data_IF_223997646070
#
_entry.id   IF_223997646070
#
_cell.length_a   1.000
_cell.length_b   1.000
_cell.length_c   1.000
_cell.angle_alpha   90.00
_cell.angle_beta   90.00
_cell.angle_gamma   90.00
#
_symmetry.space_group_name_H-M   'P 1'
#
loop_
_entity.id
_entity.type
_entity.pdbx_description
1 polymer ?
#
# COMPACT_ATOMS: atom_id res chain seq x y z
N UNK A 1 49.25 -9.38 -14.39
CA UNK A 1 48.84 -9.44 -12.66
C UNK A 1 47.63 -9.91 -12.31
N UNK A 2 47.26 -10.01 -11.50
CA UNK A 2 46.05 -11.11 -10.61
C UNK A 2 45.21 -9.63 -10.47
N UNK A 3 43.60 -9.84 -10.71
CA UNK A 3 42.52 -8.94 -10.42
C UNK A 3 41.53 -10.01 -10.32
N UNK A 4 40.99 -10.19 -8.86
CA UNK A 4 40.37 -11.34 -8.37
C UNK A 4 38.89 -10.87 -8.81
N UNK A 5 37.74 -10.96 -9.28
CA UNK A 5 36.39 -11.05 -9.21
C UNK A 5 35.82 -11.87 -7.75
N UNK A 6 35.67 -11.35 -7.04
CA UNK A 6 34.69 -11.92 -6.15
C UNK A 6 33.14 -12.06 -6.41
N UNK A 7 32.97 -13.40 -6.77
CA UNK A 7 31.65 -13.75 -6.78
C UNK A 7 30.46 -13.92 -5.25
N UNK A 8 29.92 -13.14 -4.90
CA UNK A 8 29.15 -13.00 -3.81
C UNK A 8 27.79 -13.61 -3.85
N UNK A 9 27.82 -15.33 -3.47
CA UNK A 9 26.68 -15.99 -3.61
C UNK A 9 25.56 -15.94 -2.69
N UNK A 10 24.55 -15.79 -3.64
CA UNK A 10 23.35 -15.63 -2.80
C UNK A 10 22.59 -16.64 -2.72
N UNK A 11 22.45 -17.61 -1.64
CA UNK A 11 22.00 -18.75 -1.46
C UNK A 11 20.21 -18.24 -1.41
N UNK A 12 19.74 -18.52 -1.94
CA UNK A 12 18.10 -18.60 -2.67
C UNK A 12 17.82 -19.77 -1.69
N UNK A 13 16.93 -19.69 -0.54
CA UNK A 13 16.33 -21.45 0.04
C UNK A 13 14.85 -20.83 -0.61
N UNK A 14 14.59 -21.87 -1.95
CA UNK A 14 13.41 -22.30 -2.28
C UNK A 14 13.12 -23.31 -1.39
N UNK A 15 12.17 -22.89 -0.82
CA UNK A 15 11.21 -24.77 0.22
C UNK A 15 10.39 -25.15 -0.53
N UNK A 16 10.79 -26.54 -1.23
CA UNK A 16 10.53 -27.21 -2.52
C UNK A 16 9.38 -28.12 -1.90
N UNK A 17 8.06 -28.02 -2.24
CA UNK A 17 6.90 -28.91 -1.71
C UNK A 17 7.22 -30.23 -2.37
N UNK A 18 7.83 -30.87 -2.39
CA UNK A 18 8.27 -32.16 -2.75
C UNK A 18 8.37 -33.50 -1.90
N UNK A 19 8.44 -33.64 -1.04
CA UNK A 19 9.09 -35.04 0.01
C UNK A 19 7.86 -34.97 0.67
N UNK A 20 6.42 -35.19 0.65
CA UNK A 20 5.63 -35.75 1.30
C UNK A 20 4.35 -36.49 0.19
N UNK A 21 5.17 -37.13 -1.34
CA UNK A 21 4.33 -38.05 -1.86
C UNK A 21 5.16 -39.63 -2.06
N UNK A 22 6.06 -39.64 -1.43
CA UNK A 22 6.69 -41.16 -1.21
C UNK A 22 7.01 -42.17 -0.72
N UNK A 23 6.25 -42.24 0.63
CA UNK A 23 6.27 -43.26 1.35
C UNK A 23 4.94 -43.97 2.02
N UNK A 24 3.93 -44.09 1.24
CA UNK A 24 2.78 -44.86 1.19
C UNK A 24 2.32 -45.63 0.35
N UNK A 25 3.28 -46.43 0.17
CA UNK A 25 2.58 -48.22 -0.74
C UNK A 25 3.12 -49.03 -0.12
N UNK A 26 2.58 -49.77 0.91
CA UNK A 26 2.24 -51.64 1.06
C UNK A 26 1.65 -51.35 2.45
N UNK A 27 0.70 -52.61 2.08
CA UNK A 27 -0.07 -53.15 3.65
C UNK A 27 -0.89 -52.06 4.27
N UNK A 28 -2.39 -52.74 3.97
CA UNK A 28 -2.71 -53.91 4.76
C UNK A 28 -3.67 -53.63 5.50
N UNK A 29 -5.20 -53.79 5.67
CA UNK A 29 -6.31 -53.67 6.41
C UNK A 29 -6.01 -54.87 7.49
N UNK A 30 -6.74 -54.65 8.67
CA UNK A 30 -8.05 -54.88 8.93
C UNK A 30 -8.68 -54.20 9.95
N UNK A 31 -9.86 -53.83 9.94
CA UNK A 31 -10.97 -53.28 10.68
C UNK A 31 -10.86 -53.02 12.40
N UNK A 32 -11.56 -51.75 12.53
CA UNK A 32 -12.40 -51.22 13.63
C UNK A 32 -13.00 -50.14 13.02
N UNK A 33 -14.44 -49.76 12.38
CA UNK A 33 -15.22 -48.89 11.97
C UNK A 33 -15.74 -47.92 12.93
N UNK A 34 -14.73 -47.08 13.79
CA UNK A 34 -15.31 -45.52 14.57
C UNK A 34 -15.89 -44.72 13.80
N UNK A 35 -17.89 -44.96 13.82
CA UNK A 35 -18.66 -44.08 12.90
C UNK A 35 -18.33 -42.90 13.78
N UNK A 36 -18.04 -41.85 12.88
CA UNK A 36 -17.65 -40.55 12.85
C UNK A 36 -19.28 -39.91 12.31
N UNK A 37 -19.81 -39.38 13.22
CA UNK A 37 -21.16 -39.22 12.65
C UNK A 37 -21.15 -37.53 11.58
N UNK A 38 -21.85 -37.43 10.52
CA UNK A 38 -21.44 -36.57 9.73
C UNK A 38 -21.91 -35.30 10.30
N UNK A 39 -21.84 -33.95 10.29
CA UNK A 39 -21.93 -32.44 11.07
C UNK A 39 -23.78 -32.59 10.95
N UNK A 40 -24.37 -33.26 10.05
CA UNK A 40 -25.76 -32.88 9.95
C UNK A 40 -26.63 -33.82 11.05
N UNK A 41 -25.96 -35.09 11.42
CA UNK A 41 -26.58 -36.38 12.69
C UNK A 41 -26.43 -35.34 13.75
N UNK A 42 -25.26 -34.81 14.59
CA UNK A 42 -24.83 -34.08 15.15
C UNK A 42 -25.66 -33.18 16.22
N UNK A 43 -26.42 -32.47 15.04
CA UNK A 43 -27.03 -31.01 14.67
C UNK A 43 -28.63 -31.11 13.93
N UNK A 44 -29.44 -32.11 14.22
CA UNK A 44 -30.57 -32.23 13.40
C UNK A 44 -31.04 -30.77 13.19
N UNK A 45 -31.79 -30.16 12.00
CA UNK A 45 -32.45 -29.10 11.92
C UNK A 45 -34.01 -28.91 12.90
N UNK A 46 -34.29 -27.90 13.36
CA UNK A 46 -35.22 -27.68 14.42
C UNK A 46 -36.69 -27.62 13.09
N UNK A 47 -37.77 -28.18 13.54
CA UNK A 47 -38.96 -28.44 13.00
C UNK A 47 -39.45 -27.17 12.18
N UNK A 48 -39.14 -27.06 10.86
CA UNK A 48 -39.73 -26.27 10.45
C UNK A 48 -41.59 -25.73 10.80
N UNK A 49 -41.89 -25.15 11.10
CA UNK A 49 -42.93 -24.64 11.54
C UNK A 49 -43.88 -24.35 9.81
N UNK A 50 -44.50 -24.87 9.86
CA UNK A 50 -45.30 -25.40 8.26
C UNK A 50 -46.12 -23.91 7.85
N UNK A 51 -46.41 -23.43 6.73
CA UNK A 51 -47.60 -23.01 6.44
C UNK A 51 -48.50 -23.56 5.73
N UNK A 52 -49.83 -23.34 4.86
CA UNK A 52 -50.25 -22.12 5.37
C UNK A 52 -51.61 -21.90 5.83
N UNK A 53 -52.11 -20.92 5.73
CA UNK A 53 -53.39 -20.33 5.92
C UNK A 53 -54.25 -19.31 7.10
N UNK A 54 -54.58 -18.19 6.78
CA UNK A 54 -55.94 -17.16 6.96
C UNK A 54 -55.55 -16.39 8.00
N UNK A 55 -56.38 -15.49 8.25
CA UNK A 55 -56.39 -13.94 8.24
C UNK A 55 -56.53 -13.13 10.04
N UNK A 56 -55.78 -12.47 10.57
CA UNK A 56 -56.20 -11.14 10.73
C UNK A 56 -55.46 -10.42 12.02
N UNK A 57 -55.14 -9.34 11.61
CA UNK A 57 -54.10 -8.13 12.53
C UNK A 57 -53.69 -7.91 13.61
N UNK A 58 -52.72 -7.51 13.33
CA UNK A 58 -51.87 -6.45 14.28
C UNK A 58 -52.09 -6.72 15.90
N UNK A 59 -50.52 -6.68 16.46
CA UNK A 59 -49.54 -6.01 17.14
C UNK A 59 -48.30 -6.36 16.96
N UNK A 60 -47.42 -4.99 16.43
CA UNK A 60 -45.88 -4.97 16.22
C UNK A 60 -45.33 -4.82 17.59
N UNK A 61 -44.14 -5.31 17.19
CA UNK A 61 -42.76 -4.67 18.06
C UNK A 61 -42.42 -5.34 18.40
N UNK A 62 -40.55 -5.18 18.72
CA UNK A 62 -39.81 -5.82 19.65
C UNK A 62 -39.82 -6.98 20.36
N UNK A 63 -39.05 -7.77 18.80
CA UNK A 63 -37.91 -8.99 20.04
C UNK A 63 -37.03 -9.57 18.65
N UNK A 64 -36.89 -8.88 17.33
CA UNK A 64 -35.60 -9.05 16.75
C UNK A 64 -34.54 -8.14 16.69
N UNK A 65 -33.92 -7.75 17.42
CA UNK A 65 -32.75 -7.41 17.97
C UNK A 65 -31.89 -7.74 18.75
N UNK A 66 -31.89 -9.06 19.20
CA UNK A 66 -30.37 -9.44 19.48
C UNK A 66 -29.43 -9.85 18.90
N UNK A 67 -28.34 -8.87 18.21
CA UNK A 67 -27.40 -8.67 17.90
C UNK A 67 -26.45 -9.94 18.92
N UNK A 68 -25.97 -10.63 18.32
CA UNK A 68 -24.66 -11.62 19.07
C UNK A 68 -23.84 -10.63 19.85
N UNK A 69 -23.91 -10.26 20.70
CA UNK A 69 -22.81 -9.26 21.47
C UNK A 69 -21.63 -10.49 21.85
N UNK A 70 -20.77 -10.30 20.71
CA UNK A 70 -19.19 -10.75 20.94
C UNK A 70 -18.42 -10.39 22.14
N UNK A 71 -18.40 -11.20 23.04
CA UNK A 71 -18.00 -10.72 24.15
C UNK A 71 -16.56 -10.04 24.24
N UNK A 72 -16.96 -8.65 24.81
CA UNK A 72 -15.74 -7.52 24.96
C UNK A 72 -14.60 -7.76 25.71
N UNK A 73 -14.77 -8.93 26.06
CA UNK A 73 -13.70 -9.46 26.65
C UNK A 73 -12.74 -10.62 26.54
N UNK A 74 -11.51 -10.74 26.61
CA UNK A 74 -10.93 -11.58 25.90
C UNK A 74 -9.88 -12.20 27.46
N UNK A 75 -9.51 -13.32 27.09
CA UNK A 75 -8.40 -14.26 28.05
C UNK A 75 -8.21 -14.86 27.43
N UNK A 76 -6.09 -14.74 27.32
CA UNK A 76 -5.18 -14.83 26.65
C UNK A 76 -4.26 -15.73 27.69
N UNK A 77 -4.08 -16.81 27.80
CA UNK A 77 -3.05 -17.57 28.41
C UNK A 77 -1.32 -17.42 27.58
N UNK A 78 -0.28 -16.89 28.22
CA UNK A 78 1.17 -17.38 27.47
C UNK A 78 1.88 -18.26 28.30
N UNK A 79 2.46 -19.10 28.26
CA UNK A 79 3.70 -19.79 28.86
C UNK A 79 5.37 -19.17 28.26
N UNK A 80 6.07 -18.54 29.53
CA UNK A 80 7.07 -18.12 29.50
C UNK A 80 8.01 -19.29 30.29
N UNK A 81 8.91 -20.05 29.41
CA UNK A 81 9.66 -21.16 29.96
C UNK A 81 10.87 -20.60 30.93
N UNK A 82 11.09 -21.65 31.51
CA UNK A 82 12.21 -20.75 32.50
C UNK A 82 13.52 -20.50 31.93
N UNK A 83 14.18 -20.19 31.30
CA UNK A 83 15.08 -20.27 29.78
C UNK A 83 14.78 -18.70 29.26
N UNK A 84 13.43 -18.09 29.49
CA UNK A 84 13.49 -17.07 28.78
C UNK A 84 13.27 -15.84 29.82
N UNK A 85 13.24 -16.59 30.97
CA UNK A 85 12.57 -15.52 31.96
C UNK A 85 13.94 -14.58 32.28
N UNK A 86 13.47 -12.72 32.53
CA UNK A 86 14.76 -12.63 33.02
C UNK A 86 15.39 -12.35 34.28
N UNK A 87 14.15 -12.96 35.42
CA UNK A 87 14.71 -12.96 36.52
C UNK A 87 15.00 -14.67 36.98
N UNK A 88 16.14 -15.29 37.20
CA UNK A 88 16.60 -16.77 37.58
C UNK A 88 16.81 -17.13 39.06
N UNK A 89 16.69 -16.04 39.60
CA UNK A 89 16.96 -16.26 40.80
C UNK A 89 15.20 -16.41 41.37
N UNK A 90 14.63 -16.81 41.82
CA UNK A 90 13.37 -16.97 42.94
C UNK A 90 12.98 -17.92 44.20
N UNK A 91 14.10 -18.51 44.95
CA UNK A 91 14.28 -19.17 45.74
C UNK A 91 13.66 -18.63 47.25
N UNK A 92 12.67 -17.39 47.27
CA UNK A 92 12.02 -17.10 48.53
C UNK A 92 11.00 -16.57 47.85
N UNK A 93 10.50 -17.49 48.22
CA UNK A 93 8.10 -17.83 48.81
C UNK A 93 8.16 -16.12 49.46
N UNK A 94 6.97 -15.38 48.56
CA UNK A 94 5.99 -13.96 49.07
C UNK A 94 6.51 -13.18 48.17
N UNK A 95 7.47 -12.62 47.75
CA UNK A 95 6.95 -10.89 46.99
C UNK A 95 7.84 -10.71 45.68
N UNK A 96 8.01 -11.87 44.70
CA UNK A 96 8.53 -11.57 43.01
C UNK A 96 8.58 -10.65 42.80
N UNK A 97 9.63 -9.98 42.24
CA UNK A 97 9.76 -8.78 41.38
C UNK A 97 8.90 -8.71 40.59
N UNK A 98 8.29 -10.35 40.34
CA UNK A 98 6.84 -10.18 38.57
C UNK A 98 6.08 -10.30 39.12
N UNK A 99 5.36 -10.13 40.30
CA UNK A 99 4.17 -10.33 40.86
C UNK A 99 3.88 -8.52 40.83
N UNK A 100 5.13 -7.49 41.46
CA UNK A 100 4.80 -6.18 41.33
C UNK A 100 4.85 -5.47 40.19
N UNK A 101 5.77 -5.95 39.28
CA UNK A 101 5.63 -5.47 37.68
C UNK A 101 4.13 -5.89 37.24
N UNK A 102 3.80 -6.89 37.30
CA UNK A 102 1.87 -7.33 36.75
C UNK A 102 1.03 -6.58 37.59
N UNK A 103 1.11 -5.99 38.76
CA UNK A 103 0.04 -5.10 39.36
C UNK A 103 0.23 -3.85 38.52
N UNK A 104 1.64 -3.32 38.52
CA UNK A 104 1.62 -2.02 37.63
C UNK A 104 1.29 -2.03 36.27
N UNK A 105 1.62 -3.14 36.17
CA UNK A 105 0.78 -3.17 34.13
C UNK A 105 -1.12 -3.52 34.39
N UNK A 106 -1.47 -3.73 35.93
CA UNK A 106 -2.71 -4.28 35.75
C UNK A 106 -3.49 -2.53 36.31
N UNK A 107 -2.78 -1.76 36.46
CA UNK A 107 -3.39 -0.62 37.07
C UNK A 107 -2.69 0.39 35.57
N UNK A 108 -1.92 -0.02 34.59
CA UNK A 108 -1.66 1.28 33.57
C UNK A 108 -2.66 0.64 32.46
N UNK A 109 -3.23 -0.58 32.32
CA UNK A 109 -3.57 -1.52 30.94
C UNK A 109 -5.26 -1.95 31.18
N UNK A 110 -5.73 -1.53 32.83
CA UNK A 110 -6.88 -2.10 33.34
C UNK A 110 -7.70 -3.57 32.61
N UNK A 111 -6.23 -4.13 32.70
CA UNK A 111 -6.80 -5.63 32.16
C UNK A 111 -6.06 -6.64 33.50
N UNK A 112 -6.84 -7.58 34.00
CA UNK A 112 -6.69 -8.70 35.02
C UNK A 112 -5.64 -9.33 34.49
N UNK A 113 -4.63 -9.57 35.51
CA UNK A 113 -3.46 -10.31 34.68
C UNK A 113 -2.98 -11.36 36.05
N UNK A 114 -3.05 -12.41 36.38
CA UNK A 114 -2.85 -13.82 37.16
C UNK A 114 -1.69 -14.38 36.66
N UNK A 115 -0.70 -14.23 37.73
CA UNK A 115 1.03 -15.07 37.20
C UNK A 115 0.62 -16.58 38.14
N UNK A 116 0.88 -17.68 37.53
CA UNK A 116 0.77 -19.00 37.74
C UNK A 116 2.27 -19.25 37.73
N UNK A 117 2.61 -20.47 38.60
CA UNK A 117 4.23 -21.31 38.59
C UNK A 117 4.00 -22.71 37.73
N UNK A 118 4.11 -22.97 36.87
CA UNK A 118 3.86 -24.02 36.08
C UNK A 118 4.95 -25.18 36.67
N UNK A 119 4.57 -26.31 36.69
CA UNK A 119 4.90 -27.56 37.42
C UNK A 119 6.97 -27.66 37.18
N UNK A 120 6.98 -27.28 35.98
CA UNK A 120 8.20 -26.90 35.00
C UNK A 120 8.84 -25.40 35.26
N UNK A 121 8.50 -25.32 36.35
CA UNK A 121 9.26 -23.79 36.47
C UNK A 121 9.12 -22.47 35.80
N UNK A 122 7.86 -22.93 34.60
CA UNK A 122 7.66 -21.74 33.72
C UNK A 122 6.54 -21.44 34.47
N UNK A 123 6.71 -19.75 33.75
CA UNK A 123 5.52 -18.64 34.24
C UNK A 123 4.18 -19.17 33.12
N UNK A 124 3.20 -19.23 34.02
CA UNK A 124 2.25 -19.21 33.12
C UNK A 124 1.44 -17.70 33.66
N UNK A 125 0.96 -17.07 32.57
CA UNK A 125 0.65 -15.87 32.83
C UNK A 125 -0.88 -15.64 32.00
N UNK A 126 -1.72 -15.19 32.73
CA UNK A 126 -3.08 -15.07 32.20
C UNK A 126 -3.72 -13.99 32.64
N UNK A 127 -3.94 -13.36 30.98
CA UNK A 127 -4.55 -11.75 30.86
C UNK A 127 -5.93 -11.91 30.17
N UNK A 128 -6.98 -11.04 31.24
CA UNK A 128 -8.26 -10.82 30.74
C UNK A 128 -9.18 -9.74 31.14
N UNK A 129 -9.41 -9.37 29.65
CA UNK A 129 -9.54 -7.79 29.46
C UNK A 129 -10.56 -7.04 28.29
N UNK A 130 -10.33 -6.16 27.89
CA UNK A 130 -10.95 -5.77 26.65
C UNK A 130 -9.72 -5.79 25.42
N UNK A 131 -10.11 -6.15 24.46
CA UNK A 131 -8.72 -6.47 23.48
C UNK A 131 -7.82 -5.48 23.04
N UNK A 132 -7.77 -4.47 23.15
CA UNK A 132 -6.91 -3.11 23.34
C UNK A 132 -6.09 -3.46 24.67
N UNK A 133 -7.01 -3.47 26.14
CA UNK A 133 -6.46 -3.24 27.18
C UNK A 133 -5.17 -4.49 27.16
N UNK A 134 -5.74 -6.26 26.68
CA UNK A 134 -4.95 -6.79 26.63
C UNK A 134 -3.55 -7.34 25.52
N UNK A 135 -4.25 -6.58 24.73
CA UNK A 135 -2.63 -6.57 23.97
C UNK A 135 -1.67 -5.95 24.36
N UNK A 136 -2.18 -4.67 25.18
CA UNK A 136 -1.27 -4.17 25.74
C UNK A 136 -0.33 -4.65 26.80
N UNK A 137 -1.49 -4.84 27.62
CA UNK A 137 -0.73 -5.67 28.69
C UNK A 137 0.26 -6.81 28.41
N UNK A 138 0.07 -7.56 27.34
CA UNK A 138 1.13 -8.26 26.82
C UNK A 138 2.17 -8.19 26.11
N UNK A 139 1.90 -6.99 25.05
CA UNK A 139 3.29 -6.33 25.27
C UNK A 139 4.48 -5.83 26.47
N UNK A 140 3.64 -5.38 27.65
CA UNK A 140 4.85 -4.42 28.68
C UNK A 140 5.07 -5.90 29.40
N UNK A 141 4.01 -7.06 29.24
CA UNK A 141 4.79 -8.50 30.22
C UNK A 141 5.10 -9.51 29.62
N UNK A 142 5.67 -9.14 28.34
CA UNK A 142 6.58 -9.63 27.29
C UNK A 142 7.87 -8.89 27.56
N UNK A 143 7.83 -7.90 27.69
CA UNK A 143 8.73 -6.43 27.53
C UNK A 143 9.86 -6.85 29.15
N UNK A 144 8.95 -6.87 30.24
CA UNK A 144 9.49 -6.94 31.70
C UNK A 144 9.70 -8.14 31.90
N UNK A 145 8.63 -9.41 31.92
CA UNK A 145 9.00 -10.31 32.38
C UNK A 145 9.96 -11.52 31.57
N UNK A 146 10.05 -11.27 30.35
CA UNK A 146 10.88 -11.70 29.06
C UNK A 146 12.00 -11.40 28.82
N UNK A 147 13.25 -12.69 28.99
CA UNK A 147 14.78 -12.03 28.30
C UNK A 147 14.59 -10.95 27.15
N UNK A 148 15.08 -10.12 27.38
CA UNK A 148 15.05 -8.97 26.22
C UNK A 148 16.49 -8.97 25.37
N UNK A 149 16.63 -9.25 24.07
CA UNK A 149 17.28 -9.54 22.73
C UNK A 149 17.59 -7.69 22.04
N UNK A 150 18.29 -7.46 21.52
CA UNK A 150 17.95 -6.48 20.42
C UNK A 150 19.07 -7.06 19.27
N UNK A 151 18.32 -6.78 18.15
CA UNK A 151 18.60 -7.31 16.70
C UNK A 151 19.10 -5.75 15.73
N UNK A 152 19.55 -6.05 14.73
CA UNK A 152 19.69 -4.66 13.93
C UNK A 152 19.08 -5.28 12.68
N UNK A 153 18.54 -4.26 11.60
CA UNK A 153 18.02 -4.75 10.70
C UNK A 153 18.59 -3.54 9.36
N UNK A 154 19.36 -3.64 8.31
CA UNK A 154 19.56 -2.79 7.40
C UNK A 154 19.10 -2.38 6.24
N UNK A 155 17.73 -1.33 6.68
CA UNK A 155 17.15 -1.00 5.30
C UNK A 155 17.29 0.18 4.45
N UNK A 156 17.33 0.39 3.39
CA UNK A 156 17.42 1.55 2.37
C UNK A 156 16.44 3.18 3.58
N UNK A 157 17.09 4.15 3.64
CA UNK A 157 16.38 4.85 4.58
C UNK A 157 15.58 5.67 3.38
N UNK A 158 14.98 5.88 2.48
CA UNK A 158 14.19 5.92 1.33
C UNK A 158 12.76 5.20 1.97
N UNK A 159 12.31 3.84 2.43
CA UNK A 159 11.77 2.80 2.91
C UNK A 159 11.26 2.74 4.44
N UNK A 160 12.13 3.94 5.29
CA UNK A 160 12.04 3.97 6.76
C UNK A 160 10.57 4.91 6.85
N UNK A 161 10.09 5.53 6.14
CA UNK A 161 9.03 6.11 6.12
C UNK A 161 7.85 5.17 5.67
N UNK A 162 7.98 4.02 4.78
CA UNK A 162 6.75 3.31 5.10
C UNK A 162 6.73 2.55 5.82
N UNK A 163 7.53 2.22 6.47
CA UNK A 163 7.82 1.38 8.38
C UNK A 163 7.23 1.96 9.14
N UNK A 164 7.41 3.37 9.38
CA UNK A 164 6.74 4.37 10.02
C UNK A 164 4.82 4.02 9.89
N UNK A 165 4.72 4.52 8.56
CA UNK A 165 3.32 4.93 7.88
C UNK A 165 2.88 6.01 8.33
N UNK A 166 1.79 6.52 7.79
CA UNK A 166 1.31 7.54 7.73
C UNK A 166 1.14 7.51 9.65
N UNK A 167 1.16 8.84 9.53
CA UNK A 167 1.28 9.19 11.70
C UNK A 167 2.16 8.24 12.42
N UNK A 168 2.70 7.00 11.52
CA UNK A 168 3.64 6.65 12.70
C UNK A 168 2.52 4.95 12.89
N UNK A 169 1.17 4.87 12.44
CA UNK A 169 0.24 3.77 12.96
C UNK A 169 0.83 2.71 12.77
N UNK A 170 1.73 2.37 11.43
CA UNK A 170 2.06 1.16 10.95
C UNK A 170 3.65 0.80 11.93
N UNK A 171 4.16 1.45 12.52
CA UNK A 171 5.04 1.03 13.72
C UNK A 171 4.17 1.07 14.67
N UNK A 172 3.31 1.46 15.08
CA UNK A 172 2.89 1.32 16.07
C UNK A 172 2.39 -0.25 16.27
N UNK A 173 1.24 -0.71 15.45
CA UNK A 173 0.24 -1.56 15.08
C UNK A 173 1.60 -2.63 14.87
N UNK A 174 2.49 -2.33 14.29
CA UNK A 174 3.82 -3.73 13.86
C UNK A 174 4.49 -4.00 16.04
N UNK A 175 4.58 -2.88 16.85
CA UNK A 175 5.60 -3.16 18.02
C UNK A 175 4.28 -3.53 18.94
N UNK A 176 3.18 -3.33 18.60
CA UNK A 176 1.98 -3.97 19.32
C UNK A 176 1.98 -5.47 19.12
N UNK A 177 1.76 -5.84 17.72
CA UNK A 177 1.77 -7.23 17.36
C UNK A 177 3.11 -8.03 18.10
N UNK A 178 4.37 -7.63 17.45
CA UNK A 178 5.31 -8.05 17.66
C UNK A 178 5.89 -7.85 19.06
N UNK A 179 4.89 -7.47 19.91
CA UNK A 179 5.64 -7.05 21.09
C UNK A 179 7.00 -6.46 21.46
N UNK A 180 7.72 -5.74 20.47
CA UNK A 180 8.89 -5.29 20.56
C UNK A 180 8.98 -3.25 20.52
N UNK A 181 9.69 -3.03 20.70
CA UNK A 181 10.49 -2.00 20.38
C UNK A 181 11.70 -1.72 19.48
N UNK A 182 10.92 -0.51 18.51
CA UNK A 182 11.65 -0.61 17.60
C UNK A 182 11.92 0.95 17.14
N UNK A 183 13.15 1.33 17.42
CA UNK A 183 14.04 2.70 16.72
C UNK A 183 14.28 3.09 15.25
N UNK A 184 13.82 3.82 14.92
CA UNK A 184 13.92 4.20 13.71
C UNK A 184 14.84 5.90 13.62
N UNK A 185 15.67 5.27 13.12
CA UNK A 185 17.21 6.48 12.92
C UNK A 185 16.14 7.75 12.14
N UNK A 186 16.33 9.30 12.67
CA UNK A 186 15.94 10.09 11.80
C UNK A 186 16.38 10.16 10.45
N UNK A 187 15.45 10.86 9.73
CA UNK A 187 16.60 11.05 8.06
C UNK A 187 17.47 11.62 7.91
N UNK A 188 18.01 12.44 8.99
CA UNK A 188 18.87 13.43 9.13
C UNK A 188 20.45 12.68 9.78
N UNK A 189 20.12 11.55 10.07
CA UNK A 189 21.37 10.67 10.56
C UNK A 189 21.75 9.86 9.64
N UNK A 190 22.71 9.39 9.54
CA UNK A 190 23.49 8.53 7.95
C UNK A 190 23.35 7.16 8.28
N UNK A 191 22.84 6.54 9.39
CA UNK A 191 22.17 4.79 10.18
C UNK A 191 21.00 4.30 9.05
N UNK A 192 21.19 3.63 8.53
CA UNK A 192 20.35 2.65 7.93
C UNK A 192 20.09 1.61 8.41
N UNK A 193 20.17 1.57 9.50
CA UNK A 193 20.12 0.37 10.63
C UNK A 193 19.04 0.78 11.84
N UNK A 194 18.25 -0.03 11.79
CA UNK A 194 17.01 0.16 12.51
C UNK A 194 17.08 -0.83 13.98
N UNK A 195 17.18 -0.87 15.00
CA UNK A 195 17.19 -1.00 16.22
C UNK A 195 15.82 -2.04 16.54
N UNK A 196 16.19 -3.06 16.65
CA UNK A 196 14.65 -3.85 17.17
C UNK A 196 15.05 -3.96 18.81
N UNK A 197 14.16 -3.83 19.67
CA UNK A 197 14.97 -4.47 20.95
C UNK A 197 13.09 -5.37 21.55
N UNK A 198 13.66 -6.37 22.05
CA UNK A 198 12.14 -7.46 22.67
C UNK A 198 13.16 -8.91 22.50
N UNK A 199 11.56 -9.38 22.69
CA UNK A 199 11.57 -11.27 22.67
C UNK A 199 12.54 -11.77 21.39
N UNK A 200 13.26 -12.82 21.72
CA UNK A 200 13.90 -13.57 20.27
C UNK A 200 13.02 -13.83 19.34
N UNK A 201 11.51 -14.26 19.89
CA UNK A 201 10.68 -14.65 18.63
C UNK A 201 9.62 -13.14 18.09
N UNK A 202 9.97 -11.93 19.21
CA UNK A 202 9.25 -11.00 18.59
C UNK A 202 10.06 -10.15 17.37
N UNK A 203 11.68 -9.84 17.64
CA UNK A 203 12.71 -9.87 16.82
C UNK A 203 12.52 -10.50 15.50
N UNK A 204 12.75 -11.12 15.51
CA UNK A 204 12.55 -12.22 13.69
C UNK A 204 11.54 -11.83 13.11
N UNK A 205 10.11 -11.87 14.33
CA UNK A 205 9.01 -11.51 13.70
C UNK A 205 8.54 -10.20 12.95
N UNK A 206 9.28 -9.09 14.14
CA UNK A 206 9.42 -7.93 13.46
C UNK A 206 10.38 -7.58 12.31
N UNK A 207 11.78 -7.91 12.71
CA UNK A 207 12.52 -7.89 11.18
C UNK A 207 12.24 -8.38 9.86
N UNK A 208 11.38 -9.65 10.01
CA UNK A 208 10.62 -10.58 8.91
C UNK A 208 9.22 -9.35 8.01
N UNK A 209 8.69 -8.73 9.14
CA UNK A 209 8.07 -7.57 8.56
C UNK A 209 8.11 -6.25 7.80
N UNK A 210 9.17 -6.05 8.21
CA UNK A 210 9.91 -4.77 8.13
C UNK A 210 10.34 -4.57 6.89
N UNK A 211 11.17 -6.06 6.52
CA UNK A 211 11.85 -6.39 5.36
C UNK A 211 10.59 -6.67 4.31
N UNK A 212 9.91 -7.43 4.61
CA UNK A 212 8.68 -7.49 3.42
C UNK A 212 8.23 -6.13 3.26
N UNK A 213 8.00 -5.07 3.91
CA UNK A 213 7.49 -3.59 3.60
C UNK A 213 8.48 -2.81 2.65
N UNK A 214 9.80 -3.13 2.91
CA UNK A 214 11.12 -2.93 2.17
C UNK A 214 10.68 -3.76 0.83
N UNK A 215 10.57 -5.03 0.75
CA UNK A 215 10.57 -5.74 -0.32
C UNK A 215 9.38 -5.13 -1.14
N UNK A 216 8.08 -5.02 -0.59
CA UNK A 216 7.09 -4.52 -1.30
C UNK A 216 7.49 -2.96 -2.31
N UNK A 217 8.16 -2.02 -1.32
CA UNK A 217 9.23 -0.91 -2.22
C UNK A 217 9.95 -1.06 -3.16
N UNK A 218 10.89 -2.00 -2.93
CA UNK A 218 11.35 -1.97 -3.83
C UNK A 218 11.15 -2.65 -5.08
N UNK A 219 9.56 -3.81 -4.86
CA UNK A 219 8.73 -3.90 -6.11
C UNK A 219 8.10 -2.57 -7.00
N UNK A 220 8.22 -1.42 -6.15
CA UNK A 220 7.75 -0.27 -6.88
C UNK A 220 9.16 0.19 -7.43
N UNK A 221 9.09 0.50 -8.76
CA UNK A 221 9.45 1.24 -9.43
C UNK A 221 8.94 2.64 -10.01
N UNK A 222 10.40 3.75 -9.75
CA UNK A 222 9.89 5.14 -10.14
C UNK A 222 10.98 4.86 -11.37
N UNK A 223 10.27 4.98 -12.76
CA UNK A 223 10.74 5.49 -14.19
C UNK A 223 10.70 7.14 -14.19
N UNK A 224 12.02 7.34 -14.73
CA UNK A 224 12.12 8.96 -15.19
C UNK A 224 12.43 8.76 -16.56
N UNK A 225 11.65 9.36 -17.70
CA UNK A 225 11.62 9.41 -18.94
C UNK A 225 12.06 10.69 -19.17
N UNK A 226 13.16 11.26 -20.27
CA UNK A 226 13.47 12.37 -20.52
C UNK A 226 12.86 13.00 -21.88
N UNK A 227 11.32 13.39 -22.03
CA UNK A 227 10.76 13.54 -23.19
C UNK A 227 10.58 15.16 -23.24
N UNK A 228 11.36 15.48 -24.50
CA UNK A 228 10.77 16.89 -25.12
C UNK A 228 9.38 17.07 -24.85
N UNK A 229 9.27 18.57 -23.77
CA UNK A 229 8.04 19.09 -23.82
C UNK A 229 6.89 19.34 -24.91
N UNK A 230 7.44 19.64 -25.78
CA UNK A 230 6.65 19.24 -27.09
C UNK A 230 5.68 18.17 -27.40
N UNK A 231 5.99 17.34 -27.09
CA UNK A 231 5.47 15.96 -27.15
C UNK A 231 4.08 15.63 -26.00
N UNK A 232 4.79 16.63 -24.54
CA UNK A 232 3.68 16.25 -23.98
C UNK A 232 2.00 15.93 -24.28
N UNK A 233 1.57 17.44 -24.39
CA UNK A 233 0.42 17.03 -24.93
C UNK A 233 -0.02 16.35 -25.53
N UNK A 234 0.35 15.76 -26.24
CA UNK A 234 0.32 14.47 -27.65
C UNK A 234 0.11 12.68 -26.24
N UNK A 235 1.28 13.11 -25.38
CA UNK A 235 1.25 11.78 -24.68
C UNK A 235 0.00 11.82 -23.61
N UNK A 236 -0.08 13.01 -23.33
CA UNK A 236 -1.26 13.15 -22.47
C UNK A 236 -2.55 12.88 -22.79
N UNK A 237 -2.92 13.20 -24.29
CA UNK A 237 -3.77 13.22 -25.08
C UNK A 237 -5.00 14.01 -24.69
N UNK A 238 -6.28 14.42 -25.61
CA UNK A 238 -7.22 15.62 -25.25
C UNK A 238 -7.78 14.66 -23.65
N UNK A 239 -7.80 15.96 -22.97
CA UNK A 239 -8.57 15.89 -21.48
C UNK A 239 -7.81 14.62 -20.91
N UNK A 240 -6.52 14.30 -21.19
CA UNK A 240 -5.53 13.23 -20.24
C UNK A 240 -6.01 11.79 -20.44
N UNK A 241 -7.16 12.03 -21.98
CA UNK A 241 -7.82 10.67 -22.55
C UNK A 241 -6.76 9.73 -22.26
N UNK A 242 -5.49 9.90 -23.12
CA UNK A 242 -4.34 8.97 -23.52
C UNK A 242 -3.98 8.31 -22.29
N UNK A 243 -3.38 9.12 -21.41
CA UNK A 243 -2.88 9.21 -20.49
C UNK A 243 -3.60 8.04 -19.16
N UNK A 244 -4.67 8.73 -19.53
CA UNK A 244 -6.01 7.81 -18.30
C UNK A 244 -6.02 6.49 -18.85
N UNK A 245 -6.28 5.74 -20.09
CA UNK A 245 -6.18 4.79 -20.78
C UNK A 245 -4.93 4.29 -20.30
N UNK A 246 -3.50 4.45 -20.66
CA UNK A 246 -2.62 3.94 -20.26
C UNK A 246 -2.59 3.87 -19.18
N UNK A 247 -2.99 4.68 -18.25
CA UNK A 247 -3.09 4.26 -16.29
C UNK A 247 -3.95 3.54 -16.26
N UNK A 248 -4.87 3.28 -16.75
CA UNK A 248 -6.36 2.11 -16.40
C UNK A 248 -5.45 0.58 -16.74
N UNK A 249 -5.10 0.49 -18.58
CA UNK A 249 -4.83 -0.89 -18.68
C UNK A 249 -3.12 -1.30 -17.70
N UNK A 250 -2.14 0.20 -17.78
CA UNK A 250 -1.44 -0.64 -17.05
C UNK A 250 -1.43 -0.27 -15.27
N UNK A 251 -1.98 0.23 -14.93
CA UNK A 251 -2.40 0.30 -13.22
C UNK A 251 -1.02 1.41 -13.07
N UNK A 252 -0.33 1.29 -14.00
CA UNK A 252 1.17 2.54 -13.32
C UNK A 252 0.46 4.13 -13.27
N UNK A 253 0.79 4.57 -12.25
CA UNK A 253 0.54 6.12 -12.13
C UNK A 253 1.97 7.17 -12.71
N UNK A 254 1.40 8.12 -13.67
CA UNK A 254 1.74 8.45 -14.71
C UNK A 254 1.72 10.52 -14.49
N UNK A 255 2.68 11.18 -13.89
CA UNK A 255 2.81 12.20 -13.50
C UNK A 255 3.55 13.10 -14.64
N UNK A 256 3.28 13.90 -15.36
CA UNK A 256 3.06 14.40 -16.70
C UNK A 256 3.31 16.15 -15.81
N UNK A 257 4.15 16.85 -16.27
CA UNK A 257 4.58 18.25 -15.85
C UNK A 257 3.02 19.33 -16.36
N UNK A 258 3.02 20.08 -16.37
CA UNK A 258 2.35 20.97 -17.34
C UNK A 258 3.11 21.87 -18.37
N UNK A 259 2.77 22.42 -19.25
CA UNK A 259 3.84 22.79 -20.50
C UNK A 259 4.20 23.88 -20.02
N UNK A 260 3.71 24.52 -18.72
CA UNK A 260 4.14 25.80 -17.89
C UNK A 260 5.22 25.78 -17.11
N UNK A 261 5.70 24.57 -16.97
CA UNK A 261 7.11 24.05 -16.11
C UNK A 261 8.07 23.70 -17.14
N UNK A 262 9.38 24.57 -17.13
CA UNK A 262 10.07 23.88 -17.91
C UNK A 262 10.88 22.53 -17.55
N UNK A 263 9.85 21.59 -17.36
CA UNK A 263 10.67 19.90 -17.08
C UNK A 263 10.40 19.30 -18.04
N UNK A 264 10.97 18.82 -18.64
CA UNK A 264 11.28 17.39 -19.91
C UNK A 264 10.73 16.57 -18.99
N UNK A 265 10.45 16.11 -17.81
CA UNK A 265 10.90 14.56 -17.05
C UNK A 265 9.49 14.13 -16.58
N UNK A 266 9.27 13.09 -17.38
CA UNK A 266 7.89 12.42 -17.03
C UNK A 266 8.34 11.11 -16.02
N UNK A 267 7.51 11.25 -14.40
CA UNK A 267 7.76 10.08 -13.93
C UNK A 267 6.61 9.07 -13.41
N UNK A 268 7.12 8.06 -13.68
CA UNK A 268 5.91 7.11 -13.74
C UNK A 268 6.46 6.25 -12.57
N UNK A 269 5.68 6.15 -11.85
CA UNK A 269 5.22 5.14 -10.43
C UNK A 269 4.44 4.06 -10.34
N UNK A 270 4.64 3.18 -10.06
CA UNK A 270 4.00 1.68 -9.96
C UNK A 270 4.70 0.72 -9.89
N UNK A 271 4.26 -0.46 -9.43
CA UNK A 271 5.03 -1.88 -9.80
C UNK A 271 6.32 -2.14 -10.96
N UNK A 272 7.70 -2.47 -11.29
CA UNK A 272 8.11 -2.98 -11.80
C UNK A 272 7.29 -3.24 -13.45
N UNK A 273 6.48 -4.29 -13.50
CA UNK A 273 6.04 -4.89 -14.58
C UNK A 273 4.79 -3.43 -15.27
N UNK A 274 4.01 -3.15 -14.20
CA UNK A 274 3.39 -2.36 -15.91
C UNK A 274 4.20 -0.84 -15.70
N UNK A 275 4.74 -0.41 -14.91
CA UNK A 275 5.83 0.33 -15.10
C UNK A 275 6.38 0.70 -16.30
N UNK A 276 6.88 -0.43 -16.85
CA UNK A 276 7.51 -1.17 -18.08
C UNK A 276 6.86 -1.13 -19.25
N UNK A 277 5.40 -1.69 -19.02
CA UNK A 277 4.49 -1.31 -19.95
C UNK A 277 4.28 -0.04 -20.13
N UNK A 278 4.25 0.56 -19.72
CA UNK A 278 3.42 2.34 -19.45
C UNK A 278 5.10 2.94 -20.46
N UNK A 279 6.08 2.56 -19.97
CA UNK A 279 7.22 3.35 -20.95
C UNK A 279 7.19 3.24 -21.86
N UNK A 280 7.00 1.64 -22.54
CA UNK A 280 7.04 1.22 -23.81
C UNK A 280 5.38 1.75 -24.51
N UNK A 281 4.78 1.70 -23.82
CA UNK A 281 3.86 2.80 -24.54
C UNK A 281 4.18 3.90 -24.98
N UNK A 282 4.10 4.90 -24.21
CA UNK A 282 4.38 6.06 -23.97
C UNK A 282 5.76 6.64 -25.12
N UNK A 283 7.11 5.45 -25.53
CA UNK A 283 7.64 5.40 -25.85
C UNK A 283 7.32 5.52 -27.53
N UNK A 284 6.56 4.32 -27.72
CA UNK A 284 5.38 4.54 -29.13
C UNK A 284 4.98 5.09 -29.75
N UNK A 285 4.21 5.65 -28.77
CA UNK A 285 3.72 7.40 -28.58
C UNK A 285 4.34 8.20 -29.21
N UNK A 286 5.47 8.09 -29.21
CA UNK A 286 6.86 9.85 -28.81
C UNK A 286 7.35 8.97 -29.67
N UNK A 287 7.46 7.98 -30.76
CA UNK A 287 8.14 8.02 -31.95
C UNK A 287 7.12 7.62 -32.84
N UNK A 288 5.97 7.29 -32.78
CA UNK A 288 4.69 7.68 -34.01
C UNK A 288 4.75 9.38 -33.99
N UNK A 289 4.75 9.83 -33.07
CA UNK A 289 4.40 11.57 -33.09
C UNK A 289 5.85 12.04 -33.72
N UNK A 290 6.45 12.18 -33.29
CA UNK A 290 7.96 12.67 -33.96
C UNK A 290 7.99 12.20 -35.31
N UNK A 291 7.98 11.55 -35.82
CA UNK A 291 8.03 10.86 -37.57
C UNK A 291 6.83 11.79 -38.40
N UNK A 292 5.46 11.58 -37.41
CA UNK A 292 4.57 12.34 -38.33
C UNK A 292 4.38 13.71 -37.65
N UNK A 293 5.55 14.57 -36.74
CA UNK A 293 5.07 15.94 -36.19
C UNK A 293 5.54 16.92 -37.79
N UNK A 294 4.72 17.72 -38.48
CA UNK A 294 5.18 19.39 -39.14
C UNK A 294 4.45 20.41 -38.14
N UNK A 295 5.66 21.56 -38.40
CA UNK A 295 4.91 22.14 -37.32
C UNK A 295 4.73 23.40 -38.53
N UNK A 296 3.53 24.29 -38.10
CA UNK A 296 3.48 25.66 -38.77
C UNK A 296 3.21 26.99 -37.83
N UNK A 297 4.07 27.76 -37.93
CA UNK A 297 3.79 29.12 -37.35
C UNK A 297 2.95 29.91 -38.07
N UNK A 298 1.87 30.25 -37.53
CA UNK A 298 0.71 31.58 -37.86
C UNK A 298 0.63 32.94 -36.77
N UNK A 299 0.32 33.61 -37.34
CA UNK A 299 0.41 34.98 -36.89
C UNK A 299 -0.94 35.06 -36.19
N UNK A 300 -1.14 35.76 -35.41
CA UNK A 300 -2.60 36.12 -34.44
C UNK A 300 -2.69 37.09 -33.36
N UNK A 301 -2.98 37.85 -33.68
CA UNK A 301 -2.71 39.03 -32.43
C UNK A 301 -2.99 38.79 -31.36
N UNK A 302 -2.41 39.15 -30.78
CA UNK A 302 -2.03 39.02 -28.86
C UNK A 302 -3.46 39.00 -27.85
N UNK A 303 -4.74 40.35 -28.71
CA UNK A 303 -5.62 39.87 -27.92
C UNK A 303 -6.71 38.73 -28.25
N UNK A 304 -6.52 38.02 -29.37
CA UNK A 304 -7.55 36.96 -29.74
C UNK A 304 -6.44 35.26 -28.97
N UNK A 305 -5.53 35.69 -28.81
CA UNK A 305 -4.62 34.67 -28.18
C UNK A 305 -5.77 34.30 -27.12
N UNK A 306 -6.02 34.49 -25.99
CA UNK A 306 -7.23 34.46 -24.88
C UNK A 306 -8.07 33.65 -25.17
N UNK A 307 -8.61 33.61 -26.10
CA UNK A 307 -9.91 32.88 -26.88
C UNK A 307 -9.41 31.76 -26.97
N UNK A 308 -8.01 31.36 -28.29
CA UNK A 308 -7.87 29.91 -28.55
C UNK A 308 -7.62 29.55 -26.83
N UNK A 309 -6.78 29.79 -25.86
CA UNK A 309 -6.82 29.22 -25.12
C UNK A 309 -7.98 28.76 -24.15
N UNK A 310 -9.02 29.37 -23.99
CA UNK A 310 -10.50 29.37 -23.73
C UNK A 310 -10.18 29.23 -21.99
N UNK A 311 -11.18 28.92 -21.45
CA UNK A 311 -11.06 29.42 -19.56
C UNK A 311 -10.37 27.58 -19.09
N UNK A 312 -9.69 27.72 -18.92
CA UNK A 312 -8.51 26.82 -18.13
C UNK A 312 -7.95 25.51 -18.83
N UNK A 313 -7.78 26.60 -20.55
CA UNK A 313 -7.29 25.66 -21.94
C UNK A 313 -8.46 25.05 -22.33
N UNK A 314 -9.61 24.84 -22.23
CA UNK A 314 -10.72 24.10 -22.48
C UNK A 314 -10.53 24.04 -24.06
N UNK A 315 -10.89 24.88 -24.43
CA UNK A 315 -10.76 25.02 -26.05
C UNK A 315 -10.08 24.67 -26.81
N UNK A 316 -8.41 24.90 -26.12
CA UNK A 316 -7.10 23.79 -26.64
C UNK A 316 -7.33 22.65 -26.96
N UNK A 317 -7.74 21.82 -25.47
CA UNK A 317 -8.19 20.34 -25.55
C UNK A 317 -8.91 19.85 -26.33
N UNK A 318 -10.33 20.76 -26.58
CA UNK A 318 -10.99 20.43 -27.66
C UNK A 318 -10.67 20.14 -29.18
N UNK A 319 -9.49 21.38 -29.38
CA UNK A 319 -8.98 21.30 -30.50
C UNK A 319 -8.10 20.28 -30.73
N UNK A 320 -7.09 19.46 -29.83
CA UNK A 320 -6.72 18.81 -29.51
C UNK A 320 -7.85 17.16 -29.91
N UNK A 321 -8.66 17.17 -29.10
CA UNK A 321 -9.45 15.71 -29.49
C UNK A 321 -9.85 16.14 -30.75
N UNK A 322 -10.33 17.13 -31.52
CA UNK A 322 -11.07 16.74 -33.10
C UNK A 322 -10.26 16.71 -34.14
N UNK A 323 -9.12 17.73 -33.60
CA UNK A 323 -7.76 17.65 -35.41
C UNK A 323 -6.74 16.63 -34.67
N UNK A 324 -6.44 16.25 -33.18
CA UNK A 324 -5.14 16.08 -33.15
C UNK A 324 -3.92 17.13 -33.05
N UNK A 325 -4.20 18.35 -32.95
CA UNK A 325 -3.08 19.13 -33.22
C UNK A 325 -2.75 19.52 -31.82
N UNK A 326 -1.31 19.91 -31.65
CA UNK A 326 -0.94 20.82 -30.25
C UNK A 326 -0.82 22.29 -30.75
N UNK A 327 -1.29 23.09 -30.10
CA UNK A 327 -1.23 24.35 -29.70
C UNK A 327 -0.54 24.98 -29.23
N UNK A 328 1.06 25.22 -29.41
CA UNK A 328 1.75 26.26 -28.43
C UNK A 328 1.70 27.64 -28.92
N UNK A 329 1.28 28.56 -27.78
CA UNK A 329 1.35 29.64 -27.33
C UNK A 329 2.56 30.09 -26.89
N UNK A 330 3.06 31.35 -27.24
CA UNK A 330 4.09 31.76 -26.39
C UNK A 330 3.72 32.41 -25.28
N UNK A 331 4.77 33.04 -24.74
CA UNK A 331 4.56 33.31 -23.02
C UNK A 331 3.74 34.83 -22.93
N UNK A 332 2.59 35.03 -22.18
CA UNK A 332 1.96 36.40 -22.03
C UNK A 332 3.59 37.49 -21.97
N UNK A 333 4.73 37.38 -21.80
CA UNK A 333 5.49 38.29 -21.18
C UNK A 333 5.90 38.79 -22.77
N UNK A 334 5.62 37.61 -23.81
CA UNK A 334 6.54 38.17 -25.02
C UNK A 334 5.98 38.82 -25.82
N UNK A 335 6.38 39.64 -26.53
CA UNK A 335 5.64 40.51 -27.70
C UNK A 335 5.45 39.55 -28.71
N UNK A 336 5.39 38.31 -28.80
CA UNK A 336 5.64 37.50 -30.22
C UNK A 336 3.63 37.44 -30.46
N UNK A 337 3.75 37.60 -31.82
CA UNK A 337 1.96 37.47 -32.25
C UNK A 337 2.23 35.96 -32.57
N UNK A 338 3.21 35.20 -32.80
CA UNK A 338 3.23 33.82 -32.94
C UNK A 338 3.20 32.59 -32.63
N UNK A 339 1.90 32.00 -32.79
CA UNK A 339 1.70 30.41 -32.08
C UNK A 339 2.23 29.52 -33.16
N UNK A 340 2.29 28.56 -32.97
CA UNK A 340 3.33 27.35 -33.59
C UNK A 340 1.89 26.01 -32.87
N UNK A 341 1.66 25.58 -34.48
CA UNK A 341 1.39 24.66 -34.66
C UNK A 341 1.21 23.12 -34.67
N UNK A 342 1.44 22.46 -33.92
CA UNK A 342 2.24 21.32 -34.14
C UNK A 342 1.70 20.05 -34.14
N UNK A 343 1.68 18.96 -35.31
CA UNK A 343 0.63 17.92 -35.65
C UNK A 343 0.71 16.74 -36.55
N UNK A 344 -0.15 16.26 -37.26
CA UNK A 344 -0.28 15.45 -38.50
C UNK A 344 -0.26 16.69 -39.54
N UNK A 345 0.30 16.32 -41.30
CA UNK A 345 -0.12 17.06 -41.75
C UNK A 345 -1.43 17.66 -42.35
N UNK A 346 -2.10 16.15 -42.32
CA UNK A 346 -3.47 16.04 -42.90
C UNK A 346 -4.39 16.69 -42.14
N UNK A 347 -4.17 16.87 -40.66
CA UNK A 347 -4.72 17.74 -40.17
C UNK A 347 -5.03 18.98 -39.23
N UNK A 348 -3.39 19.65 -39.97
CA UNK A 348 -2.84 21.24 -39.53
C UNK A 348 -3.78 21.75 -40.43
N UNK A 349 -4.33 21.47 -41.82
CA UNK A 349 -5.88 22.49 -42.48
C UNK A 349 -6.68 22.11 -41.60
N UNK A 350 -7.67 21.72 -40.97
CA UNK A 350 -8.75 21.56 -40.21
C UNK A 350 -8.01 22.31 -39.45
N UNK A 351 -7.06 21.94 -38.19
CA UNK A 351 -6.96 23.10 -37.00
C UNK A 351 -6.92 24.18 -37.29
N UNK A 352 -5.80 24.74 -38.58
CA UNK A 352 -6.43 26.42 -38.54
C UNK A 352 -7.48 26.76 -39.26
N UNK A 353 -8.37 26.22 -39.29
CA UNK A 353 -9.95 26.81 -40.22
C UNK A 353 -10.15 26.72 -38.23
N UNK A 354 -10.37 25.60 -37.62
CA UNK A 354 -11.12 26.05 -36.50
C UNK A 354 -10.63 26.50 -35.27
N UNK A 355 -9.13 26.99 -35.19
CA UNK A 355 -8.75 28.39 -34.50
C UNK A 355 -9.16 29.75 -35.26
N UNK A 356 -9.03 29.81 -36.32
CA UNK A 356 -9.41 31.00 -36.80
C UNK A 356 -10.76 30.87 -36.71
N UNK A 357 -11.49 30.12 -36.94
CA UNK A 357 -13.45 30.01 -36.22
C UNK A 357 -13.49 30.71 -35.02
N UNK A 358 -13.03 30.06 -33.83
CA UNK A 358 -12.84 30.62 -32.69
C UNK A 358 -12.23 31.96 -32.45
N UNK A 359 -11.44 32.08 -32.99
CA UNK A 359 -11.12 33.55 -33.33
C UNK A 359 -11.94 33.90 -33.40
N UNK A 360 -12.82 34.09 -34.79
CA UNK A 360 -13.90 35.54 -35.22
C UNK A 360 -15.27 34.99 -34.31
N UNK A 361 -15.20 33.66 -33.86
CA UNK A 361 -16.80 33.60 -33.10
C UNK A 361 -17.37 34.70 -32.03
N UNK A 362 -16.08 35.41 -30.99
CA UNK A 362 -16.22 36.02 -30.07
C UNK A 362 -16.12 37.59 -30.65
N UNK A 363 -16.08 37.98 -31.91
CA UNK A 363 -16.28 39.23 -32.49
C UNK A 363 -17.97 39.79 -32.29
N UNK A 364 -18.63 38.53 -32.42
CA UNK A 364 -20.11 39.08 -32.27
C UNK A 364 -20.83 39.02 -31.10
N UNK A 365 -19.86 38.74 -29.95
CA UNK A 365 -20.81 38.66 -28.77
C UNK A 365 -20.82 39.37 -27.78
N UNK A 366 -19.79 41.00 -28.33
CA UNK A 366 -20.25 42.23 -27.99
C UNK A 366 -21.09 42.97 -28.69
N UNK A 367 -22.52 43.09 -28.07
CA UNK A 367 -23.35 44.01 -28.28
C UNK A 367 -24.07 43.51 -27.53
N UNK A 368 -23.76 44.16 -26.20
CA UNK A 368 -25.39 44.69 -25.15
C UNK A 368 -25.56 45.53 -25.41
#
# INVERSE_FOLDING_TARGET
>A
LKGTVVFIHFSFYYFDIGFLWSLLQAGGVPEDEAYIPTYLEAFPPLPEKGAPGERSSEFTGVWNKIRPIKSSVITQVFHVPLEERRYKDNSQFGEGDEAKVCVDIMQKTGAHIELSLAKDQGLSIMVTGKLDSVMKARKEIVARLQTQASATVTIPKEHHRFVIGKNGEKLQELELKTATKINIPRPEDPSSQIKITGTKEGIEKARHEILLISAEQDKRAVERLNLEKVFHPFITGAFNKIVQEIMQETGARINIPPPSVSKDEIIITGEKEPVSQALLRIRKIYEDKKRKTTTISVEVKKSQHKYIIGPKGNTLQEILDTTGVSVEMPPLESSSETIILRGEPDKLGPALTQVYAKVTICKGCTKV
#
